data_IF_732414062316
#
_entry.id   IF_732414062316
#
_cell.length_a   1.000
_cell.length_b   1.000
_cell.length_c   1.000
_cell.angle_alpha   90.00
_cell.angle_beta   90.00
_cell.angle_gamma   90.00
#
_symmetry.space_group_name_H-M   'P 1'
#
loop_
_entity.id
_entity.type
_entity.pdbx_description
1 polymer ?
#
# COMPACT_ATOMS: atom_id res chain seq x y z
N UNK A 1 -19.95 -0.01 2.10
CA UNK A 1 -18.66 -1.26 2.71
C UNK A 1 -18.65 -1.42 3.99
N UNK A 2 -18.33 -1.90 4.37
CA UNK A 2 -17.46 -2.25 5.23
C UNK A 2 -15.87 -1.73 6.05
N UNK A 3 -15.48 -1.58 6.84
CA UNK A 3 -14.51 -0.85 7.19
C UNK A 3 -13.36 -1.56 6.73
N UNK A 4 -13.54 -3.29 6.67
CA UNK A 4 -12.27 -4.70 6.53
C UNK A 4 -12.26 -4.13 4.49
N UNK A 5 -13.65 -4.51 3.88
CA UNK A 5 -13.66 -4.01 2.55
C UNK A 5 -13.05 -2.80 2.20
N UNK A 6 -13.15 -1.50 2.88
CA UNK A 6 -12.41 -0.73 2.51
C UNK A 6 -10.76 -0.69 2.69
N UNK A 7 -10.44 -1.30 3.43
CA UNK A 7 -9.21 -1.48 4.03
C UNK A 7 -8.31 -2.32 3.26
N UNK A 8 -9.22 -3.05 2.56
CA UNK A 8 -8.85 -3.99 1.54
C UNK A 8 -8.52 -3.39 -0.14
N UNK A 9 -9.43 -2.69 0.09
CA UNK A 9 -9.38 -2.01 -1.30
C UNK A 9 -7.99 -1.08 -1.45
N UNK A 10 -8.22 -0.68 -0.18
CA UNK A 10 -6.78 0.61 0.01
C UNK A 10 -5.59 -0.43 -0.19
N UNK A 11 -5.00 -1.47 0.02
CA UNK A 11 -4.24 -2.44 -0.28
C UNK A 11 -3.84 -2.70 -1.33
N UNK A 12 -4.92 -3.08 -1.99
CA UNK A 12 -4.92 -3.30 -3.72
C UNK A 12 -4.19 -2.00 -4.20
N UNK A 13 -4.77 -1.18 -4.30
CA UNK A 13 -5.45 0.12 -5.02
C UNK A 13 -3.11 0.62 -4.29
N UNK A 14 -2.95 1.02 -3.46
CA UNK A 14 -1.77 1.02 -2.99
C UNK A 14 -0.76 0.23 -3.22
N UNK A 15 -0.95 -1.23 -3.57
CA UNK A 15 0.12 -2.10 -4.24
C UNK A 15 0.32 -2.20 -5.84
N UNK A 16 -0.98 -1.93 -6.45
CA UNK A 16 -1.06 -1.54 -8.07
C UNK A 16 -0.40 -0.51 -8.21
N UNK A 17 -0.13 0.73 -7.47
CA UNK A 17 0.47 2.54 -7.72
C UNK A 17 1.52 2.20 -7.25
N UNK A 18 2.05 1.22 -6.29
CA UNK A 18 3.59 0.70 -5.98
C UNK A 18 4.38 0.11 -7.07
N UNK A 19 3.35 -0.60 -7.97
CA UNK A 19 3.72 -1.16 -9.11
C UNK A 19 4.32 -0.19 -10.15
N UNK A 20 3.10 0.69 -10.10
CA UNK A 20 3.28 1.72 -11.63
C UNK A 20 4.42 2.76 -10.98
N UNK A 21 4.73 2.83 -9.87
CA UNK A 21 5.95 3.70 -9.41
C UNK A 21 7.41 3.05 -9.58
N UNK A 22 7.50 2.24 -9.53
CA UNK A 22 8.54 1.15 -9.56
C UNK A 22 8.82 1.02 -10.84
N UNK A 23 7.50 0.69 -11.52
CA UNK A 23 8.08 1.09 -13.09
C UNK A 23 8.50 2.05 -14.17
N UNK A 24 7.96 3.54 -13.36
CA UNK A 24 8.70 4.79 -13.53
C UNK A 24 9.69 5.14 -12.55
N UNK A 25 10.49 4.57 -11.68
CA UNK A 25 11.52 5.22 -11.01
C UNK A 25 13.01 5.05 -11.71
N UNK A 26 13.05 5.85 -13.07
CA UNK A 26 14.16 5.97 -13.30
C UNK A 26 14.83 7.07 -12.60
N UNK A 27 16.53 6.94 -12.20
CA UNK A 27 16.96 7.26 -11.21
C UNK A 27 16.47 7.43 -10.05
N UNK A 28 15.88 6.44 -9.33
CA UNK A 28 15.56 6.62 -7.84
C UNK A 28 14.81 7.98 -7.52
N UNK A 29 13.46 8.32 -8.35
CA UNK A 29 13.32 9.72 -8.22
C UNK A 29 11.64 9.37 -7.55
N UNK A 30 11.32 8.23 -7.68
CA UNK A 30 10.30 7.59 -6.58
C UNK A 30 10.68 6.87 -5.63
N UNK A 31 12.15 6.80 -5.09
CA UNK A 31 11.95 5.60 -3.99
C UNK A 31 12.25 6.11 -2.98
N UNK A 32 11.71 7.40 -2.39
CA UNK A 32 11.28 7.69 -1.36
C UNK A 32 9.83 7.57 -0.99
N UNK A 33 8.93 7.74 -2.09
CA UNK A 33 7.33 7.25 -2.16
C UNK A 33 7.32 6.17 -2.27
N UNK A 34 8.03 5.52 -3.13
CA UNK A 34 7.76 3.69 -3.18
C UNK A 34 8.03 3.40 -1.56
N UNK A 35 9.20 3.65 -0.81
CA UNK A 35 9.29 3.16 0.46
C UNK A 35 8.04 3.70 1.36
N UNK A 36 7.43 4.85 1.29
CA UNK A 36 6.38 5.47 2.41
C UNK A 36 5.21 4.13 1.75
N UNK A 37 4.85 4.33 0.51
CA UNK A 37 3.73 3.79 0.47
C UNK A 37 4.21 2.31 0.72
N UNK A 38 5.12 1.64 0.76
CA UNK A 38 5.16 0.22 1.32
C UNK A 38 5.13 0.34 2.86
N UNK A 39 5.74 1.52 3.93
CA UNK A 39 5.22 1.26 5.19
C UNK A 39 3.61 1.29 5.54
N UNK A 40 3.09 2.26 5.36
CA UNK A 40 1.80 2.29 4.58
C UNK A 40 0.82 1.20 4.54
N UNK A 41 1.43 0.56 3.39
CA UNK A 41 1.00 -1.19 3.29
C UNK A 41 1.10 -1.95 4.20
N UNK A 42 2.23 -2.21 4.77
CA UNK A 42 2.34 -2.95 6.06
C UNK A 42 1.51 -2.34 6.93
N UNK A 43 1.31 -1.50 8.04
CA UNK A 43 0.36 -0.91 9.01
C UNK A 43 -1.50 -1.12 8.10
N UNK A 44 -1.59 -0.58 7.39
CA UNK A 44 -2.53 -1.16 7.04
C UNK A 44 -2.84 -2.69 6.59
N UNK A 45 -1.54 -3.92 6.52
CA UNK A 45 -1.82 -5.11 7.01
C UNK A 45 -2.29 -5.75 7.93
N UNK A 46 -1.18 -5.02 9.09
CA UNK A 46 -1.61 -4.97 10.27
C UNK A 46 -3.17 -4.96 10.98
N UNK A 47 -2.98 -3.85 10.64
CA UNK A 47 -5.00 -3.26 10.98
C UNK A 47 -5.52 -4.18 10.70
N UNK A 48 -5.69 -4.82 9.38
CA UNK A 48 -6.61 -5.67 8.63
C UNK A 48 -6.28 -6.92 9.82
N UNK A 49 -5.23 -7.42 9.92
CA UNK A 49 -5.19 -8.64 10.59
C UNK A 49 -5.69 -8.54 12.11
N UNK A 50 -5.43 -7.26 12.54
CA UNK A 50 -6.29 -6.91 14.31
C UNK A 50 -7.87 -7.04 13.92
N UNK A 51 -8.42 -6.39 13.12
CA UNK A 51 -10.32 -6.30 12.82
C UNK A 51 -10.73 -7.74 12.61
N UNK A 52 -9.63 -8.60 11.96
CA UNK A 52 -9.81 -10.32 11.96
C UNK A 52 -10.05 -11.17 13.01
N UNK A 53 -9.12 -10.24 14.02
CA UNK A 53 -9.12 -11.32 15.80
C UNK A 53 -9.97 -10.38 16.34
#
# INVERSE_FOLDING_TARGET
MSAKALLQTYIIQGKEYKKMLEKVNYNGCHTAKIKAIDKKLKIAAKTLKQIKK
#
